data_IF_002485830991
#
_entry.id   IF_002485830991
#
_cell.length_a   1.000
_cell.length_b   1.000
_cell.length_c   1.000
_cell.angle_alpha   90.00
_cell.angle_beta   90.00
_cell.angle_gamma   90.00
#
_symmetry.space_group_name_H-M   'P 1'
#
loop_
_entity.id
_entity.type
_entity.pdbx_description
1 polymer ?
#
# COMPACT_ATOMS: atom_id res chain seq x y z
N UNK A 1 -14.11 14.95 13.93
CA UNK A 1 -14.70 15.05 12.65
C UNK A 1 -15.35 13.58 12.26
N UNK A 2 -16.78 14.03 11.97
CA UNK A 2 -17.60 12.95 11.86
C UNK A 2 -17.80 12.55 10.24
N UNK A 3 -16.99 11.01 9.85
CA UNK A 3 -16.94 10.32 8.77
C UNK A 3 -18.92 10.49 8.42
N UNK A 4 -18.97 10.46 7.32
CA UNK A 4 -20.05 9.76 6.50
C UNK A 4 -19.86 8.10 6.93
N UNK A 5 -21.34 8.07 7.79
CA UNK A 5 -21.30 6.17 8.15
C UNK A 5 -21.99 5.47 7.06
N UNK A 6 -22.83 6.52 6.09
CA UNK A 6 -24.33 5.61 5.40
C UNK A 6 -23.37 4.47 5.28
N UNK A 7 -22.79 3.47 4.95
CA UNK A 7 -22.61 2.16 4.46
C UNK A 7 -21.64 1.45 5.84
N UNK A 8 -21.54 2.52 6.80
CA UNK A 8 -20.34 1.88 7.59
C UNK A 8 -20.59 0.58 8.89
N UNK A 9 -20.34 -0.63 8.70
CA UNK A 9 -20.48 -1.28 10.12
C UNK A 9 -20.01 -0.41 11.23
N UNK A 10 -19.01 -0.05 11.12
CA UNK A 10 -18.50 1.06 12.54
C UNK A 10 -19.25 2.04 12.66
N UNK A 11 -20.47 2.34 13.13
CA UNK A 11 -21.24 3.92 12.73
C UNK A 11 -21.56 4.39 14.58
N UNK A 12 -21.48 5.19 15.26
CA UNK A 12 -21.74 5.51 16.10
C UNK A 12 -23.04 6.51 15.80
N UNK A 13 -24.20 5.76 15.95
CA UNK A 13 -25.73 6.67 15.67
C UNK A 13 -26.09 7.47 16.98
N UNK A 14 -26.46 8.59 16.75
CA UNK A 14 -26.62 9.63 17.72
C UNK A 14 -28.36 9.86 17.84
N UNK A 15 -29.10 9.21 18.47
CA UNK A 15 -30.51 9.29 18.62
C UNK A 15 -30.81 10.63 17.96
N UNK A 16 -31.56 10.87 17.17
CA UNK A 16 -32.29 12.02 16.65
C UNK A 16 -31.26 13.14 15.54
N UNK A 17 -30.15 12.14 15.12
CA UNK A 17 -29.42 12.65 13.88
C UNK A 17 -30.02 12.60 12.76
N UNK A 18 -31.03 11.68 12.13
CA UNK A 18 -31.63 11.43 11.47
C UNK A 18 -33.11 11.72 10.84
N UNK A 19 -33.53 12.77 12.06
CA UNK A 19 -34.72 13.33 11.89
C UNK A 19 -34.67 14.69 12.12
N UNK A 20 -35.78 15.15 11.02
CA UNK A 20 -35.96 16.71 10.38
C UNK A 20 -36.44 17.13 12.17
N UNK A 21 -36.95 16.29 12.97
CA UNK A 21 -37.61 17.21 14.51
C UNK A 21 -36.87 16.89 15.05
N UNK A 22 -35.56 16.77 15.16
CA UNK A 22 -34.52 16.93 15.94
C UNK A 22 -34.44 18.00 17.04
N UNK A 23 -34.65 18.36 18.28
CA UNK A 23 -34.75 18.77 19.30
C UNK A 23 -34.06 19.25 20.16
N UNK A 24 -33.62 20.38 20.41
CA UNK A 24 -32.43 20.87 21.84
C UNK A 24 -31.44 21.68 21.00
N UNK A 25 -30.57 22.08 22.26
CA UNK A 25 -29.59 23.11 21.99
C UNK A 25 -28.44 22.49 20.64
N UNK A 26 -28.30 21.22 20.71
CA UNK A 26 -27.72 20.73 19.78
C UNK A 26 -27.68 19.88 18.19
N UNK A 27 -29.35 20.46 18.04
CA UNK A 27 -29.81 19.20 16.89
C UNK A 27 -29.04 20.19 15.67
N UNK A 28 -29.03 21.21 15.65
CA UNK A 28 -27.80 21.74 14.35
C UNK A 28 -26.32 21.66 14.13
N UNK A 29 -25.98 20.53 13.95
CA UNK A 29 -24.93 19.59 13.57
C UNK A 29 -23.49 20.51 12.44
N UNK A 30 -24.32 21.22 12.08
CA UNK A 30 -23.70 22.01 10.47
C UNK A 30 -23.54 23.25 11.26
N UNK A 31 -24.25 23.81 12.14
CA UNK A 31 -23.91 25.17 12.38
C UNK A 31 -23.72 25.66 14.52
N UNK A 32 -23.84 24.20 15.09
CA UNK A 32 -23.56 24.52 16.48
C UNK A 32 -22.22 23.44 16.61
N UNK A 33 -21.87 23.48 17.62
CA UNK A 33 -20.28 23.05 18.21
C UNK A 33 -20.19 23.35 19.85
N UNK A 34 -20.02 21.99 20.48
CA UNK A 34 -19.22 22.15 21.45
C UNK A 34 -18.21 22.20 21.89
N UNK A 35 -17.09 22.79 20.89
CA UNK A 35 -15.81 22.89 20.94
C UNK A 35 -15.17 24.18 20.32
N UNK A 36 -16.70 25.00 19.69
CA UNK A 36 -16.05 26.11 19.04
C UNK A 36 -15.83 26.58 18.15
N UNK A 37 -16.04 25.00 17.22
CA UNK A 37 -15.99 25.65 16.12
C UNK A 37 -16.83 24.64 15.18
N UNK A 38 -17.50 25.65 14.62
CA UNK A 38 -19.25 25.18 13.92
C UNK A 38 -18.72 23.83 12.85
N UNK A 39 -19.79 22.98 13.05
CA UNK A 39 -19.37 21.99 12.29
C UNK A 39 -18.75 20.41 13.02
N UNK A 40 -18.02 21.15 14.52
CA UNK A 40 -17.03 20.27 15.20
C UNK A 40 -17.56 19.66 16.44
N UNK A 41 -17.62 18.74 16.55
CA UNK A 41 -18.08 18.15 17.79
C UNK A 41 -17.20 17.01 18.76
N UNK A 42 -16.97 16.89 19.51
CA UNK A 42 -16.87 16.25 21.26
C UNK A 42 -17.46 15.60 21.51
N UNK A 43 -17.45 14.31 21.35
CA UNK A 43 -18.57 13.11 22.50
C UNK A 43 -17.66 12.46 23.62
N UNK A 44 -17.95 12.28 24.51
CA UNK A 44 -17.55 11.14 25.91
C UNK A 44 -17.88 10.27 25.44
N UNK A 45 -16.97 9.32 25.31
CA UNK A 45 -17.29 8.07 25.28
C UNK A 45 -16.96 6.94 25.84
N UNK A 46 -16.94 8.02 27.84
CA UNK A 46 -16.45 7.24 28.73
C UNK A 46 -17.69 6.34 29.56
N UNK A 47 -18.98 6.20 29.18
CA UNK A 47 -19.71 5.66 29.79
C UNK A 47 -19.93 4.16 28.79
N UNK A 48 -18.55 3.45 29.53
CA UNK A 48 -18.35 1.82 28.89
C UNK A 48 -17.84 1.32 30.44
N UNK A 49 -18.03 0.48 30.73
CA UNK A 49 -17.60 -0.79 31.84
C UNK A 49 -16.18 -0.97 31.11
N UNK A 50 -14.99 0.12 31.83
CA UNK A 50 -13.74 -0.95 31.50
C UNK A 50 -13.72 -1.99 31.42
N UNK A 51 -13.08 -2.39 30.20
CA UNK A 51 -13.10 -4.01 30.16
C UNK A 51 -11.85 -4.89 30.46
N UNK A 52 -10.89 -4.30 29.77
CA UNK A 52 -9.64 -4.84 29.67
C UNK A 52 -8.46 -4.02 29.90
N UNK A 53 -7.20 -4.30 30.17
CA UNK A 53 -5.87 -3.82 29.70
C UNK A 53 -4.99 -4.47 28.96
N UNK A 54 -3.95 -3.50 28.46
CA UNK A 54 -3.13 -3.75 27.54
C UNK A 54 -1.79 -2.78 27.48
N UNK A 55 -0.51 -3.41 28.14
CA UNK A 55 0.47 -2.26 28.50
C UNK A 55 0.18 -1.07 29.06
N UNK A 56 -0.54 -1.81 30.36
CA UNK A 56 -1.38 -0.91 31.41
C UNK A 56 -2.50 0.77 30.98
N UNK A 57 -2.55 0.18 29.89
CA UNK A 57 -3.46 1.41 28.89
C UNK A 57 -4.80 0.62 28.72
N UNK A 58 -5.72 1.22 29.39
CA UNK A 58 -7.65 0.52 29.68
C UNK A 58 -7.95 0.53 27.60
N UNK A 59 -8.20 -0.68 27.47
CA UNK A 59 -9.37 -0.53 26.69
C UNK A 59 -10.56 -0.94 26.76
N UNK A 60 -11.47 -0.27 26.18
CA UNK A 60 -13.14 -0.62 25.85
C UNK A 60 -13.46 -1.68 25.36
N UNK A 61 -14.67 -2.42 25.92
CA UNK A 61 -15.05 -3.95 25.83
C UNK A 61 -15.46 -3.56 24.14
N UNK A 62 -15.13 -4.24 23.92
CA UNK A 62 -15.29 -4.25 22.20
C UNK A 62 -14.72 -3.79 21.04
N UNK A 63 -13.60 -2.94 21.88
CA UNK A 63 -12.71 -2.39 21.09
C UNK A 63 -11.48 -3.50 20.25
N UNK A 64 -11.44 -3.39 19.19
CA UNK A 64 -10.00 -4.33 17.98
C UNK A 64 -8.53 -3.48 17.77
N UNK A 65 -7.30 -3.92 18.53
CA UNK A 65 -6.31 -3.53 17.86
C UNK A 65 -5.51 -4.47 17.59
N UNK A 66 -3.93 -4.04 16.87
CA UNK A 66 -3.02 -5.35 16.33
C UNK A 66 -1.69 -4.86 17.43
N UNK A 67 -1.17 -5.98 18.05
CA UNK A 67 -0.24 -5.53 19.20
C UNK A 67 0.80 -4.64 18.88
N UNK A 68 1.44 -4.69 17.67
CA UNK A 68 2.25 -4.18 17.51
C UNK A 68 2.49 -3.99 15.58
N UNK A 69 4.01 -3.23 15.75
CA UNK A 69 3.99 -3.02 14.05
C UNK A 69 3.87 -4.00 12.71
N UNK A 70 4.08 -4.96 13.42
CA UNK A 70 3.84 -6.53 12.44
C UNK A 70 2.45 -6.41 11.93
N UNK A 71 1.45 -6.16 12.68
CA UNK A 71 0.32 -6.49 12.75
C UNK A 71 -0.24 -7.89 12.36
N UNK A 72 0.81 -8.93 13.15
CA UNK A 72 0.80 -10.16 13.53
C UNK A 72 -0.64 -10.33 13.80
N UNK A 73 -0.57 -9.87 15.01
CA UNK A 73 -1.97 -10.22 16.42
C UNK A 73 -3.07 -9.22 16.03
N UNK A 74 -4.21 -9.76 15.92
CA UNK A 74 -4.91 -9.12 16.57
C UNK A 74 -5.92 -9.26 17.90
N UNK A 75 -5.91 -8.09 18.54
CA UNK A 75 -6.53 -8.09 20.17
C UNK A 75 -7.76 -7.62 20.12
N UNK A 76 -8.62 -8.56 20.90
CA UNK A 76 -10.44 -7.77 20.84
C UNK A 76 -10.23 -7.47 22.30
N UNK A 77 -11.19 -6.88 23.10
CA UNK A 77 -11.59 -6.84 24.00
C UNK A 77 -12.85 -7.49 24.29
N UNK A 78 -13.14 -8.20 25.34
CA UNK A 78 -14.32 -8.97 25.58
C UNK A 78 -15.27 -9.04 27.08
N UNK A 79 -15.75 -9.33 27.28
CA UNK A 79 -16.41 -9.58 28.46
C UNK A 79 -15.63 -10.61 29.14
N UNK A 80 -14.41 -11.94 28.17
CA UNK A 80 -14.13 -12.76 29.25
C UNK A 80 -12.34 -11.90 29.31
N UNK A 81 -12.11 -11.19 28.86
CA UNK A 81 -10.44 -10.02 28.91
C UNK A 81 -10.58 -9.76 27.63
N UNK A 82 -9.29 -9.83 27.52
CA UNK A 82 -7.90 -9.48 26.10
C UNK A 82 -8.06 -10.56 25.15
N UNK A 83 -8.79 -10.50 24.01
CA UNK A 83 -8.31 -11.82 23.74
C UNK A 83 -7.46 -11.83 22.59
N UNK A 84 -6.37 -12.30 21.86
CA UNK A 84 -5.34 -12.00 20.75
C UNK A 84 -5.63 -13.18 19.71
N UNK A 85 -5.46 -13.07 18.42
CA UNK A 85 -5.54 -13.96 17.84
C UNK A 85 -4.54 -13.83 16.51
N UNK A 86 -3.88 -14.73 15.99
CA UNK A 86 -3.17 -14.30 14.77
C UNK A 86 -4.06 -14.07 13.45
N UNK A 87 -4.09 -13.06 13.17
CA UNK A 87 -4.72 -12.55 12.05
C UNK A 87 -4.08 -11.33 11.53
N UNK A 88 -3.15 -11.68 10.66
CA UNK A 88 -2.32 -10.69 9.46
C UNK A 88 -3.47 -9.61 8.84
N UNK A 89 -2.70 -8.22 8.88
CA UNK A 89 -3.56 -7.44 7.86
C UNK A 89 -4.03 -8.30 6.26
N UNK A 90 -5.35 -7.88 5.62
CA UNK A 90 -5.17 -8.80 4.37
C UNK A 90 -4.28 -7.65 3.64
N UNK A 91 -3.89 -8.67 2.44
CA UNK A 91 -3.43 -7.81 0.96
C UNK A 91 -3.76 -6.51 0.81
N UNK A 92 -5.06 -6.23 1.01
CA UNK A 92 -5.39 -4.48 0.40
C UNK A 92 -5.29 -4.41 1.40
N UNK A 93 -4.65 -4.70 2.25
CA UNK A 93 -4.73 -3.55 3.98
C UNK A 93 -2.48 -3.67 4.19
N UNK A 94 -2.51 -2.17 4.68
CA UNK A 94 -1.38 -2.17 5.24
C UNK A 94 -1.46 -1.92 6.97
N UNK A 95 -0.59 -1.96 7.64
CA UNK A 95 -0.27 -1.86 9.32
C UNK A 95 -0.32 -0.63 9.63
N UNK A 96 -1.00 0.27 10.21
CA UNK A 96 -0.71 1.80 10.28
C UNK A 96 -0.80 1.88 11.98
N UNK A 97 0.10 2.65 12.48
CA UNK A 97 0.04 3.18 13.73
C UNK A 97 -1.38 4.01 14.19
N UNK A 98 -1.98 4.01 14.99
CA UNK A 98 -3.21 4.59 15.24
C UNK A 98 -3.11 5.24 17.16
N UNK A 99 -3.85 6.21 17.43
CA UNK A 99 -3.70 6.68 18.94
C UNK A 99 -3.58 5.69 19.85
N UNK A 100 -4.38 4.18 19.47
CA UNK A 100 -3.85 3.53 20.86
C UNK A 100 -2.95 2.48 20.44
N UNK A 101 -2.84 2.03 19.46
CA UNK A 101 -1.84 0.83 18.73
C UNK A 101 -1.44 0.78 17.64
N UNK A 102 -1.66 -0.62 16.68
CA UNK A 102 -1.69 -0.12 15.42
C UNK A 102 -2.92 -1.15 14.82
N UNK A 103 -3.38 -0.68 13.31
CA UNK A 103 -4.75 -0.80 12.70
C UNK A 103 -4.18 -1.42 11.32
N UNK A 104 -4.84 -2.57 10.74
CA UNK A 104 -4.79 -3.00 9.45
C UNK A 104 -6.00 -1.96 8.16
N UNK A 105 -5.56 -0.73 7.56
CA UNK A 105 -6.23 -0.01 6.92
C UNK A 105 -5.90 -0.14 5.65
N UNK A 106 -7.33 -0.27 5.26
CA UNK A 106 -7.37 -0.56 3.44
C UNK A 106 -6.74 0.72 2.71
N UNK A 107 -5.84 0.53 1.80
CA UNK A 107 -5.29 1.42 1.27
C UNK A 107 -5.78 0.77 -0.65
N UNK A 108 -5.80 2.16 -1.29
CA UNK A 108 -5.85 2.69 -2.35
C UNK A 108 -5.04 2.40 -3.08
N UNK A 109 -4.93 1.40 -3.71
CA UNK A 109 -3.83 2.03 -5.13
C UNK A 109 -3.49 1.76 -6.54
N UNK A 110 -2.56 2.56 -7.05
CA UNK A 110 -2.52 1.98 -8.94
C UNK A 110 -1.98 1.16 -8.71
N UNK A 111 -1.84 0.36 -10.40
CA UNK A 111 -0.52 -0.40 -10.79
C UNK A 111 -0.75 0.21 -11.90
N UNK A 112 1.16 -0.39 -11.92
CA UNK A 112 2.14 -0.34 -13.26
C UNK A 112 1.96 -1.58 -13.48
N UNK A 113 1.74 -1.82 -14.94
CA UNK A 113 2.23 -3.36 -15.49
C UNK A 113 2.85 -3.11 -16.50
N UNK A 114 4.00 -4.65 -16.63
CA UNK A 114 4.82 -4.87 -17.52
C UNK A 114 4.57 -6.75 -17.69
N UNK A 115 4.29 -6.50 -19.24
CA UNK A 115 4.04 -8.10 -20.19
C UNK A 115 4.51 -8.05 -20.89
N UNK A 116 5.38 -9.20 -20.94
CA UNK A 116 5.76 -10.10 -22.60
C UNK A 116 6.75 -8.98 -23.36
N UNK A 117 6.49 -8.86 -24.48
CA UNK A 117 7.80 -7.95 -25.99
C UNK A 117 7.41 -6.51 -25.67
N UNK A 118 8.26 -6.33 -24.82
CA UNK A 118 7.34 -5.48 -23.19
C UNK A 118 6.20 -4.73 -23.67
N UNK A 119 5.05 -4.63 -23.05
CA UNK A 119 3.57 -3.97 -23.48
C UNK A 119 3.78 -3.05 -21.74
N UNK A 120 3.85 -1.87 -21.65
CA UNK A 120 4.26 -1.25 -20.63
C UNK A 120 2.67 -0.02 -20.38
N UNK A 121 2.21 -0.90 -19.32
CA UNK A 121 0.63 0.35 -18.53
C UNK A 121 1.36 1.33 -17.27
N UNK A 122 1.00 2.25 -17.48
CA UNK A 122 1.70 3.28 -16.62
C UNK A 122 0.54 2.83 -15.15
N UNK A 123 0.74 3.78 -13.94
CA UNK A 123 0.08 4.12 -13.19
C UNK A 123 -1.27 5.06 -13.49
N UNK A 124 -1.06 5.62 -14.64
CA UNK A 124 -2.16 6.32 -14.95
C UNK A 124 -2.90 5.82 -16.41
N UNK A 125 -2.84 4.76 -16.42
CA UNK A 125 -2.92 3.74 -17.69
C UNK A 125 -2.43 4.11 -18.88
N UNK A 126 -1.71 4.70 -19.29
CA UNK A 126 -0.71 4.77 -20.55
C UNK A 126 0.13 3.68 -21.31
N UNK A 127 -0.06 3.51 -22.12
CA UNK A 127 0.34 2.28 -22.93
C UNK A 127 1.54 2.48 -23.80
N UNK A 128 2.52 1.76 -23.99
CA UNK A 128 3.96 1.91 -24.76
C UNK A 128 4.66 0.62 -25.13
N UNK A 129 5.66 0.68 -26.11
CA UNK A 129 5.98 -0.85 -26.50
C UNK A 129 7.46 -0.24 -26.24
N UNK A 130 8.29 -1.10 -25.57
CA UNK A 130 9.77 -0.67 -25.70
C UNK A 130 11.03 -2.04 -25.64
N UNK A 131 11.22 -2.41 -26.81
CA UNK A 131 12.41 -3.37 -26.68
C UNK A 131 13.64 -3.32 -26.47
N UNK A 132 13.77 -2.75 -25.27
CA UNK A 132 15.21 -2.76 -24.71
C UNK A 132 15.53 -4.04 -24.28
N UNK A 133 16.87 -4.10 -24.01
CA UNK A 133 17.35 -5.37 -23.59
C UNK A 133 18.76 -4.46 -22.01
N UNK A 134 18.29 -3.55 -22.00
CA UNK A 134 19.23 -3.17 -20.97
C UNK A 134 18.60 -3.09 -19.42
N UNK A 135 19.07 -3.03 -18.14
CA UNK A 135 18.02 -2.43 -17.22
C UNK A 135 17.67 -1.21 -17.62
N UNK A 136 16.63 -1.10 -16.70
CA UNK A 136 15.97 0.21 -16.74
C UNK A 136 15.08 -0.01 -15.08
N UNK A 137 14.90 1.18 -15.16
CA UNK A 137 13.97 2.18 -13.86
C UNK A 137 12.68 2.24 -14.38
N UNK A 138 12.10 0.86 -13.83
CA UNK A 138 10.48 0.44 -14.10
C UNK A 138 9.68 1.83 -12.87
N UNK A 139 9.72 2.07 -12.17
CA UNK A 139 9.61 3.14 -10.90
C UNK A 139 10.17 3.33 -9.80
N UNK A 140 10.18 4.70 -9.49
CA UNK A 140 11.60 4.99 -8.53
C UNK A 140 10.60 6.01 -7.40
N UNK A 141 11.04 6.41 -6.30
CA UNK A 141 10.30 7.40 -5.63
C UNK A 141 11.42 8.74 -5.92
N UNK A 142 11.08 9.96 -6.49
CA UNK A 142 11.49 10.56 -7.10
C UNK A 142 11.86 11.93 -6.11
N UNK A 143 10.66 12.33 -5.28
CA UNK A 143 10.55 13.68 -4.48
C UNK A 143 10.80 12.99 -2.88
N UNK A 144 11.06 14.01 -2.51
CA UNK A 144 11.62 13.60 -0.78
C UNK A 144 10.46 14.07 -0.23
N UNK A 145 10.09 13.05 1.16
CA UNK A 145 8.90 13.15 2.49
C UNK A 145 7.95 11.30 2.54
N UNK A 146 8.44 10.54 1.12
CA UNK A 146 8.10 9.54 1.36
C UNK A 146 8.99 8.45 1.79
N UNK A 147 8.89 7.09 2.16
CA UNK A 147 10.04 6.08 2.03
C UNK A 147 10.44 5.69 0.49
N UNK A 148 11.62 6.00 0.61
CA UNK A 148 12.49 5.53 -0.73
C UNK A 148 12.03 4.15 -1.34
N UNK A 149 11.69 3.93 -2.58
CA UNK A 149 12.10 2.73 -3.17
C UNK A 149 12.60 3.09 -4.47
N UNK A 150 13.49 1.98 -4.86
CA UNK A 150 13.38 1.89 -6.44
C UNK A 150 12.92 0.33 -7.85
N UNK A 151 12.50 0.66 -8.15
CA UNK A 151 12.20 -0.93 -9.02
C UNK A 151 12.62 -0.68 -10.24
N UNK A 152 13.68 -1.85 -10.60
CA UNK A 152 14.32 -2.49 -11.85
C UNK A 152 13.99 -3.27 -12.37
N UNK A 153 13.71 -3.58 -14.12
CA UNK A 153 13.46 -4.29 -14.93
C UNK A 153 14.48 -4.31 -15.82
N UNK A 154 15.10 -6.16 -15.74
CA UNK A 154 15.97 -6.55 -16.96
C UNK A 154 15.32 -7.38 -17.75
N UNK A 155 15.60 -6.59 -19.21
CA UNK A 155 14.87 -7.68 -20.11
C UNK A 155 15.74 -8.09 -20.91
N UNK A 156 15.81 -9.69 -21.45
CA UNK A 156 16.88 -10.15 -22.16
C UNK A 156 15.89 -11.10 -23.42
N UNK A 157 16.56 -11.15 -25.16
CA UNK A 157 16.20 -11.60 -25.85
C UNK A 157 16.11 -13.50 -25.57
N UNK A 158 14.91 -13.81 -26.19
CA UNK A 158 14.55 -15.52 -25.67
C UNK A 158 14.34 -15.70 -27.11
N UNK A 159 16.19 -16.08 -27.38
CA UNK A 159 16.57 -17.12 -28.96
C UNK A 159 15.98 -16.15 -29.99
N UNK A 160 15.64 -14.93 -30.18
CA UNK A 160 15.24 -14.35 -31.31
C UNK A 160 15.63 -12.63 -30.36
N UNK A 161 16.60 -11.59 -31.20
CA UNK A 161 17.13 -10.67 -31.42
C UNK A 161 15.84 -9.67 -31.24
N UNK A 162 14.89 -10.32 -31.72
CA UNK A 162 13.77 -9.23 -32.45
C UNK A 162 12.71 -8.78 -31.12
N UNK A 163 12.67 -9.51 -29.43
CA UNK A 163 11.76 -9.53 -28.83
C UNK A 163 12.80 -9.63 -27.60
N UNK A 164 12.29 -8.72 -26.55
CA UNK A 164 12.74 -8.76 -25.24
C UNK A 164 11.74 -9.21 -23.96
N UNK A 165 12.23 -10.12 -22.98
CA UNK A 165 11.38 -10.24 -21.60
C UNK A 165 11.64 -9.96 -20.30
N UNK A 166 10.92 -9.65 -19.49
CA UNK A 166 11.24 -9.63 -18.08
C UNK A 166 12.27 -10.79 -17.58
N UNK A 167 13.75 -10.56 -17.50
CA UNK A 167 14.29 -11.62 -16.01
C UNK A 167 14.73 -11.94 -15.33
N UNK A 168 14.86 -10.47 -14.46
CA UNK A 168 14.90 -9.62 -13.48
C UNK A 168 14.11 -8.69 -13.23
N UNK A 169 13.12 -8.85 -11.78
CA UNK A 169 13.12 -8.03 -11.51
C UNK A 169 13.90 -7.02 -10.04
N UNK A 170 14.37 -5.83 -9.91
CA UNK A 170 15.04 -5.76 -8.63
C UNK A 170 14.93 -4.98 -8.08
N UNK A 171 14.39 -4.91 -6.71
CA UNK A 171 13.59 -4.19 -5.48
C UNK A 171 15.18 -3.66 -4.73
N UNK A 172 15.01 -2.44 -4.74
CA UNK A 172 15.55 -1.38 -3.86
C UNK A 172 15.11 -0.84 -2.26
N UNK A 173 14.89 -1.40 -1.34
CA UNK A 173 13.89 -0.41 -0.34
C UNK A 173 14.95 -1.00 1.35
N UNK A 174 14.84 0.23 2.22
CA UNK A 174 15.10 -0.04 3.21
C UNK A 174 16.83 -0.58 3.70
N UNK A 175 17.91 -0.11 2.71
CA UNK A 175 18.75 -0.71 2.57
C UNK A 175 18.80 -2.49 2.08
N UNK A 176 17.96 -2.59 1.69
CA UNK A 176 17.71 -4.13 1.17
C UNK A 176 17.79 -4.37 -0.36
N UNK A 177 18.48 -5.28 -1.32
CA UNK A 177 18.32 -5.81 -2.31
C UNK A 177 17.81 -7.08 -2.88
N UNK A 178 16.63 -7.35 -3.47
CA UNK A 178 16.20 -8.14 -3.46
C UNK A 178 15.96 -8.58 -4.91
N UNK A 179 16.13 -9.59 -5.79
CA UNK A 179 16.26 -10.06 -6.90
C UNK A 179 15.49 -11.29 -6.88
N UNK A 180 14.14 -10.69 -8.24
CA UNK A 180 13.41 -11.83 -8.33
C UNK A 180 13.73 -12.26 -9.76
N UNK A 181 14.09 -13.41 -9.73
CA UNK A 181 14.87 -13.97 -10.76
C UNK A 181 13.57 -15.17 -11.88
N UNK A 182 13.86 -14.99 -13.18
CA UNK A 182 12.99 -15.71 -14.47
C UNK A 182 13.26 -17.42 -13.61
N UNK A 183 12.46 -17.98 -13.61
CA UNK A 183 12.54 -19.22 -13.47
C UNK A 183 12.56 -20.08 -12.14
N UNK A 184 13.10 -19.07 -11.22
CA UNK A 184 12.60 -19.63 -9.64
C UNK A 184 12.01 -19.06 -8.93
N UNK A 185 10.83 -20.07 -8.83
CA UNK A 185 9.67 -19.62 -8.08
C UNK A 185 9.95 -20.19 -6.83
N UNK A 186 8.94 -19.45 -5.63
CA UNK A 186 9.74 -19.44 -4.07
C UNK A 186 10.57 -19.08 -3.70
N UNK A 187 11.46 -18.50 -4.59
CA UNK A 187 12.77 -17.57 -4.14
C UNK A 187 13.03 -16.73 -4.48
N UNK A 188 13.72 -16.04 -3.55
CA UNK A 188 14.39 -14.28 -4.10
C UNK A 188 15.34 -14.40 -3.95
N UNK A 189 16.24 -13.72 -4.16
CA UNK A 189 17.94 -13.27 -3.82
C UNK A 189 17.83 -12.39 -3.08
N UNK A 190 18.57 -12.43 -1.92
CA UNK A 190 18.39 -10.87 -0.87
C UNK A 190 20.09 -10.76 -0.52
N UNK A 191 20.42 -9.52 -0.94
CA UNK A 191 21.86 -8.95 -0.81
C UNK A 191 23.14 -10.20 -1.28
N UNK A 192 23.13 -10.48 -2.88
CA UNK A 192 23.93 -11.89 -2.93
C UNK A 192 23.33 -12.90 -3.12
N UNK A 193 22.54 -13.64 -1.78
CA UNK A 193 22.05 -15.10 -1.58
C UNK A 193 20.68 -15.32 -1.72
N UNK A 194 20.93 -16.67 -2.56
CA UNK A 194 19.11 -16.80 -2.25
C UNK A 194 17.80 -17.46 -0.95
N UNK A 195 16.94 -17.12 -0.54
CA UNK A 195 16.16 -17.31 0.14
C UNK A 195 14.82 -18.14 -0.42
N UNK A 196 14.47 -19.02 0.56
CA UNK A 196 12.84 -19.57 0.12
C UNK A 196 11.58 -19.08 0.73
N UNK A 197 10.62 -18.62 0.09
CA UNK A 197 9.83 -18.07 0.59
C UNK A 197 8.62 -18.75 1.78
N UNK A 198 8.14 -17.95 2.38
CA UNK A 198 7.93 -16.82 2.72
C UNK A 198 8.75 -16.25 4.10
N UNK A 199 10.15 -14.97 3.80
CA UNK A 199 10.42 -14.52 5.06
C UNK A 199 10.45 -12.92 5.07
N UNK A 200 10.59 -12.66 5.85
CA UNK A 200 11.00 -10.86 6.27
C UNK A 200 12.23 -10.29 6.52
N UNK A 201 12.56 -9.10 6.02
CA UNK A 201 13.54 -8.36 6.23
C UNK A 201 13.51 -6.92 6.74
N UNK A 202 14.50 -6.37 6.95
CA UNK A 202 14.28 -5.11 7.75
C UNK A 202 12.95 -4.85 9.18
N UNK A 203 13.41 -6.25 9.87
CA UNK A 203 12.48 -6.20 11.19
C UNK A 203 11.01 -6.18 10.94
N UNK A 204 10.53 -7.08 10.24
CA UNK A 204 9.49 -7.52 9.38
C UNK A 204 8.31 -6.37 8.38
N UNK A 205 9.35 -5.11 7.90
CA UNK A 205 8.92 -4.19 6.98
C UNK A 205 8.57 -4.21 6.06
N UNK A 206 9.44 -5.70 5.47
CA UNK A 206 9.61 -6.30 3.79
C UNK A 206 9.39 -7.18 4.03
N UNK A 207 8.08 -8.06 3.43
CA UNK A 207 8.09 -9.27 3.11
C UNK A 207 7.91 -9.90 1.94
N UNK A 208 8.47 -10.97 2.01
CA UNK A 208 8.89 -11.84 0.50
C UNK A 208 8.17 -12.91 0.47
N UNK A 209 7.02 -13.37 -0.30
CA UNK A 209 6.05 -14.61 -0.29
C UNK A 209 5.40 -15.00 -1.43
N UNK A 210 4.94 -16.37 -1.60
CA UNK A 210 3.91 -16.45 -2.81
C UNK A 210 2.68 -16.29 -2.73
N UNK A 211 2.24 -15.46 -3.36
CA UNK A 211 0.89 -15.34 -4.55
C UNK A 211 0.51 -15.79 -5.62
N UNK A 212 -0.50 -17.32 -5.29
CA UNK A 212 -0.78 -18.03 -6.82
C UNK A 212 0.65 -18.19 -7.99
N UNK A 213 0.90 -17.66 -8.74
CA UNK A 213 1.98 -18.29 -9.93
C UNK A 213 3.43 -16.96 -9.72
N UNK A 214 3.12 -15.84 -8.66
CA UNK A 214 3.93 -14.93 -8.26
C UNK A 214 4.48 -14.81 -6.82
N UNK A 215 6.26 -14.49 -7.06
CA UNK A 215 6.68 -14.28 -6.22
C UNK A 215 6.44 -12.60 -5.59
N UNK A 216 5.99 -11.74 -4.42
CA UNK A 216 5.69 -11.18 -4.10
C UNK A 216 6.51 -10.11 -3.61
N UNK A 217 6.87 -8.97 -3.13
CA UNK A 217 7.86 -8.41 -2.73
C UNK A 217 6.47 -7.33 -1.58
N UNK A 218 6.10 -7.30 -0.22
CA UNK A 218 5.24 -6.14 -0.02
C UNK A 218 6.16 -5.52 1.00
N UNK A 219 5.76 -3.93 1.29
CA UNK A 219 5.81 -3.15 2.45
C UNK A 219 5.63 -2.81 3.38
N UNK A 220 5.78 -2.18 4.39
CA UNK A 220 4.62 -1.35 5.11
C UNK A 220 3.95 -0.32 5.57
N UNK A 221 5.00 0.74 4.17
CA UNK A 221 4.16 1.58 3.76
C UNK A 221 3.39 1.33 2.25
N UNK A 222 3.34 0.02 1.83
CA UNK A 222 2.07 -0.27 0.77
C UNK A 222 2.90 -0.34 -0.46
N UNK A 223 4.11 -0.59 -0.91
CA UNK A 223 4.43 -0.57 -2.35
C UNK A 223 4.23 -2.15 -2.23
N UNK A 224 3.54 -2.35 -3.23
CA UNK A 224 3.78 -4.28 -3.57
C UNK A 224 4.43 -4.03 -4.93
N UNK A 225 5.41 -5.26 -5.08
CA UNK A 225 6.13 -5.48 -6.77
C UNK A 225 5.83 -6.77 -6.74
N UNK A 226 5.03 -7.81 -7.75
CA UNK A 226 4.46 -9.09 -8.01
C UNK A 226 5.58 -9.30 -9.15
N UNK A 227 5.83 -10.61 -9.23
CA UNK A 227 6.41 -10.91 -10.92
C UNK A 227 6.22 -12.82 -10.43
N UNK A 228 5.48 -12.97 -12.07
CA UNK A 228 5.01 -14.51 -12.10
C UNK A 228 6.64 -15.49 -12.66
N UNK A 229 8.03 -14.80 -12.37
CA UNK A 229 9.00 -15.12 -12.45
C UNK A 229 9.07 -16.22 -13.80
N UNK A 230 8.25 -15.42 -15.27
CA UNK A 230 8.33 -15.60 -16.29
C UNK A 230 8.29 -13.99 -17.78
N UNK A 231 7.34 -13.17 -16.91
CA UNK A 231 7.40 -12.08 -18.46
C UNK A 231 6.23 -10.93 -17.57
N UNK A 232 5.35 -11.52 -16.70
CA UNK A 232 4.52 -10.73 -15.91
C UNK A 232 4.83 -10.01 -14.74
N UNK A 233 4.91 -8.40 -14.70
CA UNK A 233 5.32 -7.93 -13.69
C UNK A 233 4.19 -6.72 -13.42
N UNK A 234 4.16 -6.70 -11.70
CA UNK A 234 2.76 -5.28 -11.29
C UNK A 234 3.65 -4.74 -10.20
N UNK A 235 3.57 -3.46 -10.51
CA UNK A 235 4.11 -2.71 -9.32
C UNK A 235 3.10 -1.88 -8.80
N UNK A 236 2.51 -2.11 -7.42
CA UNK A 236 1.22 -1.36 -7.11
C UNK A 236 1.91 -0.24 -5.83
N UNK A 237 1.47 0.96 -5.85
CA UNK A 237 1.88 1.96 -5.19
C UNK A 237 0.36 2.51 -4.26
N UNK A 238 0.15 2.96 -3.13
CA UNK A 238 -0.66 3.95 -2.32
C UNK A 238 -0.61 4.70 -3.30
N UNK A 239 -1.86 5.74 -2.82
CA UNK A 239 -2.22 7.08 -3.66
C UNK A 239 -1.67 8.31 -3.17
N UNK A 240 -1.14 7.56 -1.76
CA UNK A 240 -0.02 8.56 -0.92
C UNK A 240 1.39 9.36 -1.73
N UNK A 241 1.85 8.26 -2.54
CA UNK A 241 2.60 8.18 -3.64
C UNK A 241 2.47 9.31 -4.94
N UNK A 242 1.25 9.63 -5.24
CA UNK A 242 0.99 10.76 -6.29
C UNK A 242 1.78 11.55 -6.41
N UNK A 243 1.79 12.11 -7.48
CA UNK A 243 3.01 12.85 -8.13
C UNK A 243 4.52 12.76 -7.32
N UNK A 244 4.85 11.64 -7.10
CA UNK A 244 6.06 11.87 -6.59
C UNK A 244 7.40 10.48 -7.15
N UNK A 245 6.92 9.92 -8.06
CA UNK A 245 7.15 8.59 -9.02
C UNK A 245 8.09 9.58 -10.11
N UNK A 246 8.80 8.72 -10.76
CA UNK A 246 8.90 8.34 -11.81
C UNK A 246 9.55 6.89 -12.51
N UNK A 247 10.12 7.35 -13.69
CA UNK A 247 10.58 5.39 -14.79
C UNK A 247 9.47 5.73 -15.19
N UNK A 248 9.97 4.41 -16.25
CA UNK A 248 8.49 4.25 -17.21
C UNK A 248 7.45 3.75 -16.91
N UNK A 249 7.13 3.48 -15.36
CA UNK A 249 5.63 3.57 -14.78
C UNK A 249 5.31 4.67 -14.63
N UNK A 250 5.65 6.09 -15.45
CA UNK A 250 4.96 7.50 -15.10
C UNK A 250 4.93 8.10 -14.03
N UNK A 251 4.63 9.10 -13.79
CA UNK A 251 5.01 10.21 -12.96
C UNK A 251 3.38 9.87 -11.51
N UNK A 252 2.75 9.10 -12.29
CA UNK A 252 1.53 8.94 -11.35
C UNK A 252 0.65 10.20 -10.75
N UNK A 253 0.35 10.79 -11.42
CA UNK A 253 -0.54 12.53 -11.40
C UNK A 253 -2.06 12.03 -11.88
N UNK A 254 -1.99 10.97 -12.46
CA UNK A 254 -3.69 10.53 -13.06
C UNK A 254 -4.19 11.53 -14.61
N UNK A 255 -2.91 11.64 -15.04
CA UNK A 255 -2.61 12.17 -16.69
C UNK A 255 -1.47 11.82 -17.28
N UNK A 256 -2.72 11.01 -18.45
CA UNK A 256 -1.93 9.61 -18.71
C UNK A 256 -0.77 10.48 -20.36
N UNK A 257 -1.39 11.53 -20.39
CA UNK A 257 -0.49 12.87 -21.52
C UNK A 257 0.50 13.19 -20.97
N UNK A 258 0.96 13.06 -19.58
CA UNK A 258 2.71 13.17 -19.33
C UNK A 258 3.11 12.76 -19.05
N UNK A 259 2.74 11.30 -18.65
CA UNK A 259 3.80 9.90 -18.84
C UNK A 259 5.06 9.84 -19.47
N UNK A 260 5.00 10.69 -20.33
CA UNK A 260 6.70 10.13 -21.11
C UNK A 260 7.56 11.41 -21.03
N UNK A 261 7.58 11.73 -19.52
CA UNK A 261 8.23 12.58 -19.35
C UNK A 261 9.70 12.43 -18.44
N UNK A 262 10.98 12.74 -19.58
CA UNK A 262 12.03 12.24 -18.80
C UNK A 262 12.66 12.90 -17.39
N UNK A 263 13.92 11.84 -17.06
CA UNK A 263 14.78 12.08 -15.88
C UNK A 263 15.15 13.58 -15.73
N UNK A 264 15.35 14.75 -16.83
CA UNK A 264 15.28 15.67 -16.82
C UNK A 264 13.86 16.93 -16.75
N UNK A 265 12.99 16.38 -16.91
CA UNK A 265 11.64 16.77 -16.71
C UNK A 265 10.90 16.69 -18.23
N UNK A 266 11.41 16.53 -19.56
CA UNK A 266 10.93 16.83 -20.65
C UNK A 266 10.05 15.67 -20.88
N UNK A 267 8.97 16.30 -21.52
CA UNK A 267 8.11 15.73 -21.98
C UNK A 267 8.26 14.94 -23.84
N UNK A 268 8.53 13.90 -23.81
CA UNK A 268 8.52 13.37 -25.20
C UNK A 268 7.77 12.51 -25.83
N UNK A 269 7.70 12.66 -26.98
CA UNK A 269 6.08 12.10 -27.71
C UNK A 269 6.62 10.70 -28.36
N UNK A 270 8.13 10.25 -28.41
CA UNK A 270 8.49 8.82 -28.84
C UNK A 270 8.26 7.92 -27.43
N UNK A 271 8.05 6.97 -27.42
CA UNK A 271 8.40 5.93 -26.67
C UNK A 271 9.94 5.43 -26.37
N UNK A 272 10.40 5.28 -27.54
CA UNK A 272 12.19 4.70 -27.77
C UNK A 272 12.93 5.67 -27.13
N UNK A 273 12.75 7.70 -27.02
CA UNK A 273 13.11 8.46 -26.38
C UNK A 273 13.18 8.45 -25.13
N UNK A 274 11.84 8.19 -24.71
CA UNK A 274 11.01 8.28 -23.11
C UNK A 274 12.11 7.26 -22.13
#
# INVERSE_FOLDING_TARGET
AGYDTINSVHHFSIPGSFSENATGQFSNFRLSSNVHVPGRWAFRTDHGSRGCTFNNLPVQLGDSFWSDRTCAQKCTCTSAGLQCRNQPCSFSQICQQTSFQFSCQTVQRRTCTISGDPHYYTFDDTVFHFQGTCTYVLSEQCNSGLPYYRVEGKNEHRGSTQVSWTRLVKVHVYNDTIELVKGRRGQAKVNGNFASTPFSLSNGTVQVYESGFSVVVSTDFGLVVSYDTNHYVQISLPYTYQNTTCGLCGNFNNQPQDDFRTRQGQLVSSDVVF
#
